data_IF_316162987451
#
_entry.id   IF_316162987451
#
_cell.length_a   1.000
_cell.length_b   1.000
_cell.length_c   1.000
_cell.angle_alpha   90.00
_cell.angle_beta   90.00
_cell.angle_gamma   90.00
#
_symmetry.space_group_name_H-M   'P 1'
#
loop_
_entity.id
_entity.type
_entity.pdbx_description
1 polymer ?
#
# COMPACT_ATOMS: atom_id res chain seq x y z
N UNK A 1 -19.92 -28.56 73.43
CA UNK A 1 -19.89 -27.23 73.02
C UNK A 1 -18.71 -26.70 71.88
N UNK A 2 -17.19 -26.97 73.19
CA UNK A 2 -16.18 -26.59 72.25
C UNK A 2 -15.86 -27.14 71.03
N UNK A 3 -16.54 -28.30 70.71
CA UNK A 3 -16.33 -28.72 69.36
C UNK A 3 -17.20 -28.30 68.12
N UNK A 4 -18.50 -27.71 68.51
CA UNK A 4 -19.46 -27.69 67.42
C UNK A 4 -18.89 -25.95 67.57
N UNK A 5 -18.47 -25.12 67.99
CA UNK A 5 -18.27 -23.91 68.10
C UNK A 5 -16.79 -23.76 66.63
N UNK A 6 -16.23 -25.04 67.01
CA UNK A 6 -14.82 -24.82 65.53
C UNK A 6 -15.24 -25.20 64.54
N UNK A 7 -16.16 -26.03 64.30
CA UNK A 7 -17.13 -26.47 62.89
C UNK A 7 -17.74 -25.13 62.25
N UNK A 8 -18.24 -24.04 63.29
CA UNK A 8 -18.48 -22.70 62.89
C UNK A 8 -17.89 -22.09 62.25
N UNK A 9 -16.77 -22.12 62.91
CA UNK A 9 -15.69 -21.02 62.77
C UNK A 9 -15.14 -21.38 61.40
N UNK A 10 -15.11 -22.73 61.00
CA UNK A 10 -14.25 -23.32 59.54
C UNK A 10 -15.50 -23.33 58.85
N UNK A 11 -16.69 -23.38 58.86
CA UNK A 11 -17.86 -22.99 57.93
C UNK A 11 -18.07 -21.82 57.49
N UNK A 12 -17.72 -20.64 58.30
CA UNK A 12 -17.39 -19.16 58.18
C UNK A 12 -16.02 -19.03 57.23
N UNK A 13 -15.14 -19.13 57.16
CA UNK A 13 -13.70 -19.37 56.90
C UNK A 13 -14.10 -19.97 55.34
N UNK A 14 -14.69 -20.61 54.84
CA UNK A 14 -14.51 -21.36 53.61
C UNK A 14 -16.18 -20.62 52.89
N UNK A 15 -16.50 -19.73 53.31
CA UNK A 15 -17.57 -18.65 52.90
C UNK A 15 -17.21 -17.87 52.34
N UNK A 16 -15.50 -17.38 52.00
CA UNK A 16 -15.27 -16.37 52.23
C UNK A 16 -14.36 -15.60 50.63
N UNK A 17 -14.85 -17.03 49.59
CA UNK A 17 -14.41 -16.93 48.47
C UNK A 17 -15.39 -16.88 47.38
N UNK A 18 -16.07 -15.59 47.48
CA UNK A 18 -16.88 -15.07 47.28
C UNK A 18 -16.18 -14.65 45.86
N UNK A 19 -15.77 -15.43 45.08
CA UNK A 19 -14.59 -14.63 43.79
C UNK A 19 -15.55 -14.00 42.81
N UNK A 20 -15.68 -12.59 43.20
CA UNK A 20 -16.77 -12.01 42.86
C UNK A 20 -16.65 -12.25 41.66
N UNK A 21 -17.99 -12.29 40.81
CA UNK A 21 -18.41 -12.51 39.13
C UNK A 21 -17.24 -11.04 38.45
N UNK A 22 -16.86 -11.61 37.98
CA UNK A 22 -15.18 -10.77 37.19
C UNK A 22 -15.58 -10.66 35.83
N UNK A 23 -16.63 -9.70 35.67
CA UNK A 23 -17.43 -9.81 34.40
C UNK A 23 -16.03 -9.05 33.38
N UNK A 24 -15.82 -9.75 32.78
CA UNK A 24 -14.58 -9.24 31.88
C UNK A 24 -15.46 -8.64 31.07
N UNK A 25 -15.50 -7.06 30.88
CA UNK A 25 -16.03 -6.23 29.78
C UNK A 25 -15.06 -6.46 28.46
N UNK A 26 -15.83 -7.90 27.52
CA UNK A 26 -14.83 -7.86 26.21
C UNK A 26 -15.19 -6.90 25.27
N UNK A 27 -14.04 -6.00 25.21
CA UNK A 27 -14.15 -4.94 23.92
C UNK A 27 -13.88 -6.07 22.20
N UNK A 28 -14.89 -6.25 21.58
CA UNK A 28 -15.12 -6.90 20.59
C UNK A 28 -15.49 -5.69 19.32
N UNK A 29 -14.66 -5.05 18.43
CA UNK A 29 -15.07 -4.80 17.18
C UNK A 29 -14.35 -5.59 15.88
N UNK A 30 -14.58 -6.49 15.92
CA UNK A 30 -14.34 -7.96 14.54
C UNK A 30 -15.16 -7.88 13.34
N UNK A 31 -16.32 -7.24 14.17
CA UNK A 31 -17.70 -7.37 12.94
C UNK A 31 -17.66 -5.82 12.17
N UNK A 32 -16.61 -5.02 12.90
CA UNK A 32 -16.62 -3.54 12.82
C UNK A 32 -16.15 -2.99 11.37
N UNK A 33 -16.19 -2.24 10.24
CA UNK A 33 -15.36 -1.88 9.43
C UNK A 33 -14.50 -0.62 9.76
N UNK A 34 -13.35 -0.80 9.69
CA UNK A 34 -12.09 0.80 9.95
C UNK A 34 -12.71 1.72 9.13
N UNK A 35 -13.03 2.64 9.47
CA UNK A 35 -13.22 3.83 8.70
C UNK A 35 -12.07 5.21 9.34
N UNK A 36 -11.97 6.39 8.30
CA UNK A 36 -11.11 7.13 8.56
C UNK A 36 -11.14 8.81 8.57
N UNK A 37 -11.17 9.65 9.01
CA UNK A 37 -11.93 11.09 8.98
C UNK A 37 -10.87 11.90 7.92
N UNK A 38 -11.30 12.33 7.06
CA UNK A 38 -10.73 13.04 5.64
C UNK A 38 -9.71 14.16 6.27
N UNK A 39 -9.96 15.01 7.36
CA UNK A 39 -9.06 15.94 7.84
C UNK A 39 -8.11 16.19 9.02
N UNK A 40 -8.24 15.09 9.07
CA UNK A 40 -7.42 14.63 10.92
C UNK A 40 -6.31 13.48 10.83
N UNK A 41 -6.94 12.53 9.86
CA UNK A 41 -6.14 11.43 9.68
C UNK A 41 -7.08 10.42 10.74
N UNK A 42 -7.77 10.28 11.60
CA UNK A 42 -8.22 9.60 12.30
C UNK A 42 -8.76 8.70 12.11
N UNK A 43 -8.21 7.51 12.91
CA UNK A 43 -8.57 6.51 12.04
C UNK A 43 -9.73 5.52 13.69
N UNK A 44 -10.51 5.17 13.38
CA UNK A 44 -12.19 4.60 13.95
C UNK A 44 -12.48 3.45 13.41
N UNK A 45 -13.35 2.77 14.50
CA UNK A 45 -14.11 1.46 14.24
C UNK A 45 -15.53 2.23 15.05
N UNK A 46 -16.20 2.18 14.47
CA UNK A 46 -17.66 2.73 15.46
C UNK A 46 -18.70 1.69 15.90
N UNK A 47 -19.55 0.99 16.48
CA UNK A 47 -20.50 0.18 16.92
C UNK A 47 -21.31 0.88 18.19
N UNK A 48 -22.39 1.01 17.60
CA UNK A 48 -23.80 1.46 18.23
C UNK A 48 -23.19 2.62 19.23
N UNK A 49 -22.96 2.92 20.34
CA UNK A 49 -22.59 3.92 21.71
C UNK A 49 -21.35 3.36 21.48
N UNK A 50 -20.00 3.37 20.92
CA UNK A 50 -19.19 2.54 20.99
C UNK A 50 -18.17 3.34 20.49
N UNK A 51 -16.97 3.58 19.85
CA UNK A 51 -16.16 4.23 19.63
C UNK A 51 -14.30 3.78 19.87
N UNK A 52 -13.47 3.06 19.11
CA UNK A 52 -12.49 2.35 18.85
C UNK A 52 -11.42 3.21 18.05
N UNK A 53 -11.07 4.39 18.46
CA UNK A 53 -9.96 5.07 18.01
C UNK A 53 -8.34 5.05 18.04
N UNK A 54 -8.02 5.04 16.54
CA UNK A 54 -6.48 4.96 16.51
C UNK A 54 -6.25 6.54 15.95
N UNK A 55 -5.08 7.19 16.47
CA UNK A 55 -4.76 8.51 16.71
C UNK A 55 -3.14 8.12 16.63
N UNK A 56 -2.45 8.36 15.31
CA UNK A 56 -1.08 8.21 15.26
C UNK A 56 -0.42 9.36 13.98
N UNK A 57 0.71 9.59 13.42
CA UNK A 57 1.15 9.97 12.48
C UNK A 57 0.79 9.12 11.18
N UNK A 58 0.38 9.79 10.24
CA UNK A 58 -0.41 9.81 8.90
C UNK A 58 0.71 9.51 8.07
N UNK A 59 2.00 9.62 8.24
CA UNK A 59 3.23 9.26 7.40
C UNK A 59 3.72 7.69 7.70
N UNK A 60 3.20 7.21 8.55
CA UNK A 60 3.41 6.03 9.68
C UNK A 60 2.57 5.20 8.04
N UNK A 61 1.64 5.39 7.59
CA UNK A 61 0.67 4.64 6.56
C UNK A 61 1.36 4.69 5.05
N UNK A 62 3.00 4.30 4.81
CA UNK A 62 3.49 4.33 3.97
C UNK A 62 2.83 3.54 2.73
N UNK A 63 3.02 4.05 1.38
CA UNK A 63 2.21 3.22 0.49
C UNK A 63 3.90 2.60 -0.35
N UNK A 64 4.13 1.79 0.71
CA UNK A 64 5.02 0.46 0.49
C UNK A 64 4.69 -0.70 1.48
N UNK A 65 4.74 -1.79 0.66
CA UNK A 65 4.36 -2.84 1.45
C UNK A 65 5.46 -3.30 2.57
N UNK A 66 4.83 -3.74 3.70
CA UNK A 66 6.16 -4.13 4.80
C UNK A 66 6.31 -5.96 4.46
N UNK A 67 7.90 -5.81 5.12
CA UNK A 67 8.11 -7.58 4.92
C UNK A 67 7.46 -8.14 6.31
N UNK A 68 6.34 -9.30 5.99
CA UNK A 68 5.63 -9.86 6.60
C UNK A 68 6.09 -10.50 8.13
N UNK A 69 7.58 -10.42 8.29
CA UNK A 69 7.85 -10.41 9.68
C UNK A 69 8.66 -9.36 10.18
N UNK A 70 8.56 -8.24 9.73
CA UNK A 70 9.20 -7.06 10.28
C UNK A 70 7.81 -5.87 9.95
N UNK A 71 6.45 -5.97 10.74
CA UNK A 71 5.88 -4.79 10.82
C UNK A 71 6.30 -3.39 11.50
N UNK A 72 5.89 -2.75 10.99
CA UNK A 72 6.29 -0.90 11.69
C UNK A 72 5.15 -0.80 13.32
N UNK A 73 6.41 -1.01 14.27
CA UNK A 73 6.25 -0.89 15.74
C UNK A 73 6.09 0.68 16.04
N UNK A 74 5.34 0.52 16.82
CA UNK A 74 4.78 2.11 17.42
C UNK A 74 4.72 1.96 18.96
N UNK A 75 5.21 2.25 20.06
CA UNK A 75 4.74 2.17 21.13
C UNK A 75 3.70 3.29 21.38
N UNK A 76 2.44 2.67 22.30
CA UNK A 76 1.21 3.34 22.42
C UNK A 76 1.81 4.22 23.65
N UNK A 77 1.56 5.72 23.24
CA UNK A 77 2.10 6.73 24.09
C UNK A 77 1.18 8.07 23.87
N UNK A 78 2.05 9.14 24.14
CA UNK A 78 1.45 10.55 23.63
C UNK A 78 1.18 10.74 22.32
N UNK A 79 2.48 10.07 21.40
CA UNK A 79 2.19 10.61 20.36
C UNK A 79 1.21 9.47 19.06
N UNK A 80 1.44 8.18 19.62
CA UNK A 80 0.52 7.04 19.41
C UNK A 80 -0.35 6.54 19.97
N UNK A 81 -1.70 7.23 20.00
CA UNK A 81 -3.05 6.97 20.73
C UNK A 81 -3.87 5.61 20.48
N UNK A 82 -4.51 5.16 21.63
CA UNK A 82 -5.16 4.23 20.89
C UNK A 82 -6.69 4.50 22.45
N UNK A 83 -8.05 4.87 21.65
CA UNK A 83 -8.82 5.30 22.88
C UNK A 83 -10.15 4.75 22.70
N UNK A 84 -10.65 4.32 23.27
CA UNK A 84 -11.74 3.66 23.29
C UNK A 84 -12.99 4.58 24.09
N UNK A 85 -14.35 5.03 23.41
CA UNK A 85 -15.12 5.42 23.63
C UNK A 85 -16.09 5.11 24.20
N UNK A 86 -17.28 5.54 25.31
CA UNK A 86 -18.92 5.05 24.90
C UNK A 86 -19.27 6.40 25.43
N UNK A 87 -20.13 6.12 24.14
CA UNK A 87 -21.32 7.43 24.58
C UNK A 87 -22.66 7.17 24.84
N UNK A 88 -23.41 8.12 25.24
CA UNK A 88 -24.90 7.95 25.73
C UNK A 88 -25.74 7.91 24.86
N UNK A 89 -25.35 7.68 23.54
CA UNK A 89 -26.17 7.48 22.84
C UNK A 89 -25.68 6.80 21.08
N UNK A 90 -25.93 6.71 20.20
CA UNK A 90 -25.14 6.62 18.78
C UNK A 90 -24.76 7.24 18.33
N UNK A 91 -23.32 6.72 18.07
CA UNK A 91 -22.12 7.63 17.74
C UNK A 91 -22.27 7.17 16.18
N UNK A 92 -21.91 8.13 15.25
CA UNK A 92 -21.72 8.34 13.81
C UNK A 92 -20.41 8.97 13.17
N UNK A 93 -19.49 8.96 12.10
CA UNK A 93 -18.46 9.40 11.84
C UNK A 93 -18.48 11.15 12.27
N UNK A 94 -19.51 11.63 11.58
CA UNK A 94 -19.56 13.24 11.92
C UNK A 94 -19.27 13.90 13.64
N UNK A 95 -19.29 13.08 14.54
CA UNK A 95 -19.16 12.93 16.24
C UNK A 95 -17.36 12.80 16.06
N UNK A 96 -16.67 12.33 15.19
CA UNK A 96 -15.55 12.69 15.26
C UNK A 96 -14.95 13.27 14.29
N UNK A 97 -15.54 13.59 12.72
CA UNK A 97 -14.33 13.97 12.28
C UNK A 97 -15.48 15.30 11.62
N UNK A 98 -16.02 15.58 11.95
CA UNK A 98 -16.43 16.98 11.96
C UNK A 98 -15.38 18.14 12.51
N UNK A 99 -15.27 19.43 11.56
CA UNK A 99 -14.19 20.81 11.95
C UNK A 99 -14.92 21.06 13.27
N UNK A 100 -16.07 21.15 13.05
CA UNK A 100 -16.90 21.43 14.66
C UNK A 100 -17.50 19.95 15.19
N UNK A 101 -17.15 19.09 16.04
CA UNK A 101 -17.72 18.08 16.72
C UNK A 101 -19.31 18.59 17.40
N UNK A 102 -20.39 17.62 16.60
CA UNK A 102 -21.80 17.96 18.00
C UNK A 102 -21.62 17.60 18.74
N UNK A 103 -22.36 18.34 19.94
CA UNK A 103 -22.24 17.53 21.39
C UNK A 103 -22.75 16.69 21.66
N UNK A 104 -23.56 15.86 20.88
CA UNK A 104 -24.51 15.08 21.11
C UNK A 104 -24.46 13.46 20.33
N UNK A 105 -24.32 12.39 20.57
CA UNK A 105 -23.99 11.93 21.26
C UNK A 105 -23.06 12.97 22.96
N UNK A 106 -23.03 12.63 23.63
CA UNK A 106 -21.83 12.81 24.59
C UNK A 106 -21.06 11.60 25.34
N UNK A 107 -19.87 12.12 25.41
CA UNK A 107 -18.83 10.91 25.72
C UNK A 107 -19.33 10.64 27.27
N UNK A 108 -19.53 9.45 27.82
CA UNK A 108 -20.34 8.86 29.13
C UNK A 108 -18.84 8.43 29.54
N UNK A 109 -18.20 7.54 29.36
CA UNK A 109 -16.94 6.74 29.68
C UNK A 109 -15.89 7.31 28.59
N UNK A 110 -14.24 6.91 28.97
CA UNK A 110 -13.42 7.00 28.30
C UNK A 110 -11.89 6.18 28.57
N UNK A 111 -11.78 5.28 28.01
CA UNK A 111 -10.26 4.34 28.39
C UNK A 111 -9.47 4.57 27.31
N UNK A 112 -7.83 5.23 27.70
CA UNK A 112 -6.76 5.48 27.30
C UNK A 112 -5.91 4.38 27.20
N UNK A 113 -5.11 3.96 26.25
CA UNK A 113 -4.45 2.51 26.47
C UNK A 113 -3.16 3.52 26.50
N UNK A 114 -3.06 2.80 27.93
CA UNK A 114 -1.67 3.43 28.33
C UNK A 114 -0.37 2.39 28.66
N UNK A 115 -0.07 1.38 27.91
CA UNK A 115 0.66 1.00 27.46
C UNK A 115 0.71 0.00 26.22
N UNK A 116 1.56 -0.25 25.45
CA UNK A 116 1.43 -2.03 24.01
C UNK A 116 1.85 -1.37 23.00
N UNK A 117 2.12 -2.30 21.83
CA UNK A 117 2.72 -1.63 20.84
C UNK A 117 1.76 -1.68 19.54
N UNK A 118 1.28 -0.99 19.03
CA UNK A 118 1.11 -0.80 17.47
C UNK A 118 1.50 -1.61 16.74
N UNK A 119 1.44 -2.57 16.14
CA UNK A 119 1.94 -3.39 14.84
C UNK A 119 1.11 -3.57 13.42
N UNK A 120 1.92 -2.55 11.97
CA UNK A 120 1.09 -2.02 10.95
C UNK A 120 2.05 -3.40 10.26
N UNK A 121 1.12 -3.84 9.18
CA UNK A 121 1.50 -4.61 8.29
C UNK A 121 1.12 -4.34 7.35
N UNK A 122 2.20 -3.58 6.23
CA UNK A 122 1.32 -3.06 4.38
C UNK A 122 1.40 -4.06 3.57
N UNK A 123 0.13 -4.16 2.95
CA UNK A 123 0.00 -5.03 1.51
C UNK A 123 -0.54 -4.11 0.47
N UNK A 124 0.15 -4.25 -0.96
CA UNK A 124 -0.05 -3.73 -1.89
C UNK A 124 -1.62 -4.32 -2.88
N UNK A 125 -2.50 -3.59 -2.44
CA UNK A 125 -4.13 -3.84 -3.46
C UNK A 125 -3.53 -4.14 -4.93
N UNK A 126 -3.91 -4.44 -5.40
CA UNK A 126 -4.03 -4.71 -7.23
C UNK A 126 -5.29 -5.54 -7.31
N UNK A 127 -5.84 -4.33 -8.56
CA UNK A 127 -6.66 -5.09 -9.63
C UNK A 127 -6.59 -5.58 -10.63
N UNK A 128 -6.45 -6.47 -10.96
CA UNK A 128 -6.41 -8.29 -12.12
C UNK A 128 -7.20 -7.38 -13.49
N UNK A 129 -6.53 -7.72 -14.78
CA UNK A 129 -7.52 -8.03 -15.76
C UNK A 129 -6.86 -9.43 -16.36
N UNK A 130 -7.97 -10.12 -16.61
CA UNK A 130 -8.56 -11.32 -16.44
C UNK A 130 -7.81 -11.38 -17.84
N UNK A 131 -7.43 -10.69 -19.17
CA UNK A 131 -7.89 -10.73 -20.61
C UNK A 131 -6.24 -10.55 -20.86
N UNK A 132 -5.32 -10.26 -20.04
CA UNK A 132 -4.12 -10.16 -19.79
C UNK A 132 -3.33 -10.63 -18.69
N UNK A 133 -3.75 -10.93 -17.62
CA UNK A 133 -3.00 -11.17 -16.80
C UNK A 133 -2.43 -9.74 -16.01
N UNK A 134 -2.64 -9.03 -16.44
CA UNK A 134 -1.96 -7.45 -15.89
C UNK A 134 -2.49 -7.24 -14.86
N UNK A 135 -1.14 -6.79 -13.56
CA UNK A 135 -2.63 -6.06 -12.48
C UNK A 135 -1.66 -4.73 -12.53
N UNK A 136 -3.03 -3.57 -11.72
CA UNK A 136 -2.28 -2.67 -10.91
C UNK A 136 -2.46 -2.14 -9.94
N UNK A 137 -1.58 -1.56 -9.16
CA UNK A 137 -2.05 -1.20 -7.63
C UNK A 137 -2.63 -0.01 -7.60
N UNK A 138 -4.01 -0.37 -6.94
CA UNK A 138 -5.07 0.65 -6.53
C UNK A 138 -5.25 1.59 -4.93
N UNK A 139 -4.38 0.52 -4.28
CA UNK A 139 -4.11 0.93 -2.96
C UNK A 139 -3.14 0.23 -2.17
N UNK A 140 -3.26 0.59 -0.93
CA UNK A 140 -2.56 0.16 0.25
C UNK A 140 -3.48 -0.85 1.57
N UNK A 141 -3.34 -1.89 1.97
CA UNK A 141 -3.90 -2.50 2.54
C UNK A 141 -3.10 -2.38 4.10
N UNK A 142 -3.53 -1.82 4.99
CA UNK A 142 -2.86 -1.48 6.37
C UNK A 142 -3.15 -2.35 7.10
N UNK A 143 -2.83 -3.78 7.76
CA UNK A 143 -2.99 -4.67 9.08
C UNK A 143 -2.78 -4.48 10.24
N UNK A 144 -3.47 -3.58 11.20
CA UNK A 144 -3.30 -2.71 11.91
C UNK A 144 -3.89 -4.09 13.20
N UNK A 145 -2.51 -4.22 14.29
CA UNK A 145 -2.81 -5.36 15.50
C UNK A 145 -2.26 -4.78 16.88
N UNK A 146 -2.50 -4.46 18.02
CA UNK A 146 -2.36 -3.89 19.13
C UNK A 146 -1.54 -5.40 19.97
N UNK A 147 -0.52 -5.16 20.28
CA UNK A 147 0.16 -6.33 21.06
C UNK A 147 0.34 -5.83 22.53
N UNK A 148 -0.01 -6.03 23.57
CA UNK A 148 0.11 -6.17 25.12
C UNK A 148 -0.42 -5.03 25.30
N UNK A 149 -1.54 -4.88 25.06
CA UNK A 149 -2.03 -3.04 25.18
C UNK A 149 -3.19 -3.20 26.27
N UNK A 150 -2.73 -2.31 27.39
CA UNK A 150 -3.46 -1.90 28.44
C UNK A 150 -4.51 -0.82 28.31
N UNK A 151 -5.73 -0.98 28.52
CA UNK A 151 -6.58 0.10 28.70
C UNK A 151 -6.86 0.44 30.39
N UNK A 152 -6.72 2.04 30.78
CA UNK A 152 -6.52 2.45 31.80
C UNK A 152 -8.34 3.03 32.01
N UNK A 153 -8.97 1.80 33.02
CA UNK A 153 -10.39 2.78 33.11
C UNK A 153 -10.24 3.83 33.82
N UNK A 154 -11.57 4.46 34.12
CA UNK A 154 -11.58 5.31 34.91
C UNK A 154 -11.86 5.01 36.22
N UNK A 155 -12.09 3.90 36.81
CA UNK A 155 -11.77 3.48 38.39
C UNK A 155 -10.73 2.86 38.84
N UNK A 156 -9.91 3.46 37.69
CA UNK A 156 -8.37 3.03 38.13
C UNK A 156 -7.67 1.42 37.89
N UNK A 157 -8.70 1.01 37.55
CA UNK A 157 -8.25 -0.26 36.90
C UNK A 157 -8.08 -0.62 35.57
N UNK A 158 -7.80 -1.91 35.26
CA UNK A 158 -7.02 -2.13 33.67
C UNK A 158 -7.56 -3.08 33.03
N UNK A 159 -7.90 -2.95 31.79
CA UNK A 159 -8.01 -4.08 31.01
C UNK A 159 -6.92 -4.74 30.05
N UNK A 160 -6.58 -5.91 30.08
CA UNK A 160 -5.43 -6.12 29.22
C UNK A 160 -5.74 -6.63 27.89
N UNK A 161 -5.04 -6.55 26.63
CA UNK A 161 -5.23 -7.93 25.68
C UNK A 161 -3.75 -8.36 25.40
N UNK A 162 -2.98 -9.35 25.45
CA UNK A 162 -1.62 -9.79 24.62
C UNK A 162 -2.17 -9.33 23.24
N UNK A 163 -3.13 -9.82 22.57
CA UNK A 163 -3.42 -9.20 20.85
C UNK A 163 -4.66 -9.17 20.80
N UNK A 164 -4.88 -7.48 19.87
CA UNK A 164 -5.91 -7.09 19.91
C UNK A 164 -5.68 -6.31 18.18
N UNK A 165 -6.49 -7.19 17.82
CA UNK A 165 -6.76 -6.75 15.97
C UNK A 165 -7.66 -5.78 15.93
N UNK A 166 -6.93 -4.92 15.67
CA UNK A 166 -7.76 -3.54 15.39
C UNK A 166 -8.48 -3.93 13.84
N UNK A 167 -7.93 -4.17 12.90
CA UNK A 167 -8.12 -4.39 11.74
C UNK A 167 -7.46 -3.87 10.50
N UNK A 168 -8.48 -4.03 9.33
CA UNK A 168 -7.93 -3.40 7.88
C UNK A 168 -7.57 -1.71 7.90
N UNK A 169 -7.04 -1.06 7.12
CA UNK A 169 -7.00 -0.14 6.81
C UNK A 169 -6.61 0.26 5.85
N UNK A 170 -7.35 0.54 4.34
CA UNK A 170 -7.42 1.13 3.02
C UNK A 170 -7.32 2.17 2.19
N UNK A 171 -6.04 2.24 1.72
CA UNK A 171 -5.65 4.16 1.29
C UNK A 171 -5.47 3.72 0.02
N UNK A 172 -6.88 4.00 -0.69
CA UNK A 172 -6.94 3.87 -2.46
C UNK A 172 -5.88 4.43 -2.77
N UNK A 173 -5.36 4.31 -3.82
CA UNK A 173 -4.55 5.18 -4.55
C UNK A 173 -5.12 5.21 -6.43
N UNK A 174 -4.67 6.34 -6.99
CA UNK A 174 -4.81 6.34 -8.46
C UNK A 174 -3.86 5.20 -9.12
N UNK A 175 -3.97 4.60 -9.75
CA UNK A 175 -2.98 3.73 -10.80
C UNK A 175 -2.13 3.94 -11.36
N UNK A 176 -0.76 4.22 -12.21
CA UNK A 176 0.09 4.65 -12.38
C UNK A 176 -0.66 4.79 -14.04
N UNK A 177 -0.91 5.99 -14.22
CA UNK A 177 -1.36 6.06 -15.90
C UNK A 177 -0.31 5.16 -16.91
N UNK A 178 -0.92 4.31 -18.20
CA UNK A 178 0.00 3.99 -19.04
C UNK A 178 -0.89 4.63 -20.38
N UNK A 179 -1.14 5.28 -20.61
CA UNK A 179 -1.36 6.12 -22.06
C UNK A 179 -0.82 6.61 -22.79
N UNK A 180 -0.16 5.59 -23.37
CA UNK A 180 0.89 6.04 -24.20
C UNK A 180 0.32 5.60 -25.65
N UNK A 181 0.32 6.77 -26.39
CA UNK A 181 -0.29 6.47 -28.01
C UNK A 181 1.03 6.90 -28.84
N UNK A 182 1.67 7.44 -28.78
CA UNK A 182 2.97 7.88 -29.43
C UNK A 182 3.75 6.85 -30.10
N UNK A 183 4.30 7.14 -31.11
CA UNK A 183 5.66 6.07 -32.01
C UNK A 183 6.80 6.09 -30.63
N UNK A 184 7.23 5.23 -31.06
CA UNK A 184 8.31 5.36 -29.75
C UNK A 184 9.87 5.90 -30.90
N UNK A 185 10.19 6.62 -29.67
CA UNK A 185 11.75 7.99 -30.41
C UNK A 185 12.66 7.04 -29.68
N UNK A 186 14.10 7.20 -30.56
CA UNK A 186 15.38 6.82 -30.05
C UNK A 186 16.16 7.77 -30.04
N UNK A 187 17.25 7.57 -28.88
CA UNK A 187 18.00 9.06 -28.65
C UNK A 187 19.06 9.07 -29.57
N UNK A 188 19.56 9.22 -30.45
CA UNK A 188 20.63 8.95 -31.20
C UNK A 188 22.42 9.29 -30.66
N UNK A 189 22.17 9.36 -29.18
CA UNK A 189 23.70 9.53 -28.29
C UNK A 189 23.64 8.85 -27.71
N UNK A 190 22.90 7.85 -27.50
CA UNK A 190 22.70 6.58 -26.22
C UNK A 190 21.81 5.19 -26.74
N UNK A 191 20.93 5.08 -27.85
CA UNK A 191 20.10 4.46 -28.15
C UNK A 191 18.98 4.12 -27.21
N UNK A 192 18.90 5.24 -26.35
CA UNK A 192 17.35 4.89 -25.31
C UNK A 192 16.22 4.89 -26.14
N UNK A 193 15.56 4.02 -25.82
CA UNK A 193 14.28 3.93 -26.94
C UNK A 193 13.40 4.58 -25.69
N UNK A 194 11.88 5.66 -26.23
CA UNK A 194 11.13 6.12 -25.07
C UNK A 194 10.04 6.33 -25.54
N UNK A 195 9.01 6.80 -25.08
CA UNK A 195 7.42 7.07 -25.34
C UNK A 195 6.89 7.71 -23.73
N UNK A 196 6.06 8.85 -24.13
CA UNK A 196 5.92 9.61 -22.96
C UNK A 196 4.36 10.11 -22.87
N UNK A 197 4.11 10.64 -21.52
CA UNK A 197 2.92 11.44 -21.90
C UNK A 197 3.08 12.33 -21.02
N UNK A 198 1.47 13.43 -21.02
CA UNK A 198 1.77 14.99 -20.62
C UNK A 198 2.83 15.16 -19.31
N UNK A 199 2.73 13.85 -18.36
CA UNK A 199 3.10 13.44 -16.36
C UNK A 199 3.73 12.11 -16.62
N UNK A 200 3.83 11.04 -17.91
CA UNK A 200 4.70 9.94 -17.30
C UNK A 200 5.73 10.11 -18.73
N UNK A 201 6.46 8.94 -18.38
CA UNK A 201 7.95 8.34 -19.63
C UNK A 201 7.53 6.66 -19.25
N UNK A 202 8.17 6.09 -20.51
CA UNK A 202 8.42 4.92 -20.32
C UNK A 202 9.45 4.68 -21.65
N UNK A 203 10.58 4.33 -20.11
CA UNK A 203 11.95 3.71 -21.37
C UNK A 203 13.12 2.91 -21.07
N UNK A 204 13.04 2.47 -22.50
CA UNK A 204 13.98 1.42 -22.66
C UNK A 204 15.33 1.20 -23.09
N UNK A 205 16.65 0.77 -22.58
CA UNK A 205 17.38 0.66 -22.51
C UNK A 205 17.64 -0.69 -23.04
N UNK A 206 17.68 -0.32 -24.57
CA UNK A 206 17.60 -1.69 -25.28
C UNK A 206 19.08 -1.94 -25.95
N UNK A 207 18.93 -3.57 -26.13
CA UNK A 207 20.43 -4.12 -26.49
C UNK A 207 19.80 -3.83 -28.29
N UNK A 208 21.18 -2.88 -28.29
CA UNK A 208 21.25 -2.13 -29.98
C UNK A 208 20.89 -3.62 -30.90
N UNK A 209 21.68 -4.96 -30.27
CA UNK A 209 21.14 -6.12 -31.29
C UNK A 209 19.83 -6.38 -31.59
N UNK A 210 18.69 -6.18 -30.86
CA UNK A 210 17.29 -6.77 -30.79
C UNK A 210 16.51 -5.21 -31.92
N UNK A 211 17.19 -4.26 -32.49
CA UNK A 211 16.79 -3.61 -33.11
C UNK A 211 17.44 -3.36 -34.50
N UNK A 212 18.20 -4.61 -34.72
CA UNK A 212 19.05 -4.37 -36.18
C UNK A 212 18.29 -3.97 -36.95
N UNK A 213 18.44 -3.72 -38.25
CA UNK A 213 18.08 -3.47 -39.50
C UNK A 213 17.78 -4.30 -40.39
N UNK A 214 17.05 -5.42 -39.92
CA UNK A 214 17.16 -6.67 -40.65
C UNK A 214 15.64 -7.26 -40.37
N UNK A 215 14.96 -7.59 -41.56
CA UNK A 215 13.72 -8.13 -40.73
C UNK A 215 13.87 -9.65 -40.13
N UNK A 216 13.33 -9.39 -39.39
CA UNK A 216 13.04 -10.98 -38.77
C UNK A 216 12.31 -12.28 -39.78
N UNK A 217 12.65 -13.51 -39.13
CA UNK A 217 11.44 -14.15 -40.03
C UNK A 217 10.39 -14.57 -39.45
N UNK A 218 9.42 -14.88 -39.74
CA UNK A 218 7.74 -15.04 -39.33
C UNK A 218 8.03 -15.71 -38.02
N UNK A 219 6.66 -15.40 -37.13
CA UNK A 219 7.06 -16.21 -35.93
C UNK A 219 8.42 -15.96 -35.14
N UNK A 220 9.48 -15.75 -35.54
CA UNK A 220 10.52 -15.45 -34.83
C UNK A 220 11.32 -13.99 -34.52
N UNK A 221 11.04 -13.77 -33.30
CA UNK A 221 11.14 -12.60 -32.97
C UNK A 221 12.53 -12.58 -32.27
N UNK A 222 13.49 -11.43 -32.61
CA UNK A 222 14.23 -11.12 -31.40
C UNK A 222 14.32 -11.24 -29.82
N UNK A 223 14.89 -12.20 -29.68
CA UNK A 223 14.68 -11.60 -27.71
C UNK A 223 15.49 -11.46 -27.13
N UNK A 224 15.24 -10.55 -26.16
CA UNK A 224 16.07 -10.23 -24.83
C UNK A 224 15.20 -10.27 -23.68
N UNK A 225 16.21 -10.41 -22.34
CA UNK A 225 15.77 -10.68 -21.31
C UNK A 225 15.64 -9.03 -20.11
N UNK A 226 14.77 -8.66 -19.82
CA UNK A 226 14.55 -7.28 -18.42
C UNK A 226 16.01 -7.51 -17.90
N UNK A 227 16.44 -6.76 -18.06
CA UNK A 227 17.73 -6.79 -16.74
C UNK A 227 17.91 -5.41 -16.07
N UNK A 228 19.13 -5.23 -15.34
CA UNK A 228 19.12 -3.90 -14.78
C UNK A 228 20.10 -2.67 -15.28
N UNK A 229 20.16 -3.33 -16.12
CA UNK A 229 21.68 -2.36 -17.10
C UNK A 229 21.33 -2.81 -18.82
N UNK A 230 21.08 -3.60 -19.03
CA UNK A 230 20.70 -4.20 -20.19
C UNK A 230 19.12 -4.33 -20.58
N UNK A 231 18.48 -4.00 -21.70
CA UNK A 231 17.06 -4.10 -21.45
C UNK A 231 16.32 -3.40 -20.54
N UNK A 232 17.03 -2.28 -19.99
CA UNK A 232 16.48 -1.42 -18.76
C UNK A 232 15.48 -1.05 -18.76
N UNK A 233 14.68 -1.22 -18.23
CA UNK A 233 12.98 -0.81 -18.46
C UNK A 233 12.78 0.30 -17.80
N UNK A 234 12.75 1.38 -17.74
CA UNK A 234 11.48 2.24 -16.54
C UNK A 234 10.77 3.09 -16.71
N UNK A 235 9.53 2.96 -16.05
CA UNK A 235 8.46 4.06 -16.08
C UNK A 235 9.02 5.08 -15.03
N UNK A 236 8.47 6.04 -15.76
CA UNK A 236 8.64 7.50 -14.43
C UNK A 236 7.01 8.36 -14.72
N UNK A 237 7.09 8.82 -13.37
CA UNK A 237 5.83 9.60 -13.01
C UNK A 237 6.13 10.69 -13.15
N UNK A 238 5.95 12.59 -13.21
CA UNK A 238 6.45 13.51 -12.94
C UNK A 238 5.55 14.08 -12.34
N UNK A 239 5.94 15.23 -11.30
CA UNK A 239 5.19 16.56 -10.29
C UNK A 239 4.99 17.44 -11.32
N UNK A 240 5.11 17.31 -12.89
CA UNK A 240 4.93 18.94 -13.45
C UNK A 240 5.09 17.97 -15.07
N UNK A 241 4.61 18.93 -15.95
CA UNK A 241 4.57 18.62 -17.85
C UNK A 241 5.69 18.07 -17.74
N UNK A 242 5.86 16.75 -18.69
CA UNK A 242 7.03 16.70 -19.05
C UNK A 242 7.18 16.78 -20.97
N UNK A 243 8.03 16.82 -21.46
CA UNK A 243 7.96 17.45 -22.81
C UNK A 243 8.95 16.39 -23.40
N UNK A 244 8.99 16.64 -24.72
CA UNK A 244 10.04 15.99 -25.43
C UNK A 244 11.70 15.93 -25.47
N UNK A 245 12.16 17.64 -25.18
CA UNK A 245 13.52 18.33 -24.43
C UNK A 245 14.17 17.15 -23.16
N UNK A 246 13.42 16.91 -22.48
CA UNK A 246 13.57 16.19 -21.07
C UNK A 246 14.49 14.68 -21.78
N UNK A 247 14.49 14.25 -22.99
CA UNK A 247 14.94 13.00 -23.03
C UNK A 247 16.22 13.29 -23.87
N UNK A 248 17.00 12.42 -24.68
CA UNK A 248 18.29 12.62 -25.56
C UNK A 248 19.11 13.53 -25.11
N UNK A 249 18.99 14.03 -23.54
CA UNK A 249 20.65 15.15 -22.80
C UNK A 249 21.67 14.38 -22.60
N UNK A 250 22.40 15.34 -22.85
CA UNK A 250 23.72 14.49 -22.25
C UNK A 250 23.59 14.01 -20.56
N UNK A 251 22.80 14.84 -19.97
CA UNK A 251 22.83 14.80 -18.61
C UNK A 251 21.33 15.07 -18.11
N UNK A 252 20.81 13.76 -17.61
CA UNK A 252 19.04 13.72 -17.15
C UNK A 252 18.79 15.24 -16.69
N UNK A 253 17.46 15.79 -17.14
CA UNK A 253 17.26 16.98 -16.73
C UNK A 253 16.39 17.01 -15.09
N UNK A 254 17.05 17.91 -14.33
CA UNK A 254 16.56 17.71 -12.52
C UNK A 254 15.00 18.53 -12.75
N UNK A 255 14.82 18.94 -14.24
CA UNK A 255 13.39 19.24 -13.85
C UNK A 255 12.98 18.49 -15.67
N UNK A 256 10.82 18.14 -15.50
CA UNK A 256 10.38 18.22 -13.99
C UNK A 256 11.01 17.45 -12.80
N UNK A 257 10.75 17.28 -11.99
CA UNK A 257 10.83 16.66 -10.55
C UNK A 257 9.69 14.88 -10.97
N UNK A 258 10.55 13.75 -10.75
CA UNK A 258 10.07 12.98 -10.64
C UNK A 258 9.48 12.54 -9.01
N UNK A 259 8.31 11.81 -9.88
CA UNK A 259 7.26 12.08 -8.42
C UNK A 259 7.43 10.32 -8.13
N UNK A 260 7.44 9.12 -9.43
CA UNK A 260 7.79 7.89 -8.98
C UNK A 260 8.41 7.58 -10.28
N UNK A 261 9.27 6.48 -9.71
CA UNK A 261 10.16 5.46 -10.56
C UNK A 261 10.52 4.31 -9.99
N UNK A 262 10.00 3.27 -11.30
CA UNK A 262 9.42 2.08 -11.45
C UNK A 262 10.92 1.50 -12.47
N UNK A 263 11.09 0.62 -11.74
CA UNK A 263 12.01 -0.23 -12.76
C UNK A 263 11.56 -1.62 -13.44
N UNK A 264 11.89 -2.17 -14.58
CA UNK A 264 11.93 -3.60 -14.72
C UNK A 264 12.30 -4.60 -13.89
N UNK A 265 12.13 -5.57 -13.05
CA UNK A 265 12.07 -6.68 -12.48
C UNK A 265 12.83 -7.43 -13.66
N UNK A 266 14.39 -7.92 -13.00
CA UNK A 266 15.02 -9.00 -14.07
C UNK A 266 14.24 -10.45 -14.20
N UNK A 267 14.13 -10.85 -15.59
CA UNK A 267 13.71 -11.83 -15.70
C UNK A 267 12.28 -12.02 -16.95
N UNK A 268 11.53 -11.11 -16.63
CA UNK A 268 10.60 -11.09 -17.82
C UNK A 268 11.41 -10.98 -19.43
N UNK A 269 10.89 -10.78 -20.60
CA UNK A 269 11.15 -10.89 -22.07
C UNK A 269 10.82 -9.55 -22.62
N UNK A 270 11.98 -8.83 -23.62
CA UNK A 270 11.69 -7.81 -24.66
C UNK A 270 11.10 -8.66 -25.81
N UNK A 271 10.15 -8.89 -26.63
CA UNK A 271 10.50 -9.37 -27.87
C UNK A 271 10.37 -7.97 -29.32
N UNK A 272 11.30 -8.05 -30.27
CA UNK A 272 11.64 -7.19 -31.37
C UNK A 272 10.87 -8.06 -32.90
N UNK A 273 9.81 -7.62 -33.49
CA UNK A 273 9.35 -8.24 -34.22
C UNK A 273 10.07 -6.79 -35.79
N UNK A 274 11.15 -7.29 -36.64
CA UNK A 274 11.21 -6.10 -37.40
C UNK A 274 10.83 -6.27 -38.71
N UNK A 275 10.20 -5.29 -39.60
CA UNK A 275 9.84 -5.35 -41.17
C UNK A 275 10.28 -4.39 -41.75
N UNK A 276 10.14 -4.05 -42.98
CA UNK A 276 10.08 -3.59 -43.75
C UNK A 276 9.33 -2.28 -44.11
N UNK A 277 9.97 -1.12 -43.80
CA UNK A 277 8.22 0.06 -43.92
C UNK A 277 8.80 1.18 -45.19
N UNK A 278 9.84 0.82 -46.15
CA UNK A 278 9.95 1.71 -47.05
C UNK A 278 11.42 1.08 -47.49
N UNK A 279 12.20 1.75 -48.78
CA UNK A 279 13.22 1.58 -48.87
C UNK A 279 14.33 1.82 -47.73
N UNK A 280 15.09 1.31 -47.41
CA UNK A 280 16.09 1.40 -46.02
C UNK A 280 15.65 1.61 -44.81
N UNK A 281 14.29 1.86 -44.41
CA UNK A 281 13.18 2.01 -43.75
C UNK A 281 12.61 0.69 -42.89
N UNK A 282 13.06 0.32 -41.64
CA UNK A 282 12.72 -0.63 -40.70
C UNK A 282 11.77 -0.19 -39.79
N UNK A 283 10.76 -1.01 -39.77
CA UNK A 283 10.03 -1.00 -38.48
C UNK A 283 9.79 -2.29 -37.43
N UNK A 284 10.19 -1.73 -36.41
CA UNK A 284 10.46 -2.68 -35.53
C UNK A 284 9.23 -2.30 -34.09
N UNK A 285 8.18 -3.49 -34.06
CA UNK A 285 7.13 -3.79 -33.04
C UNK A 285 8.24 -4.86 -32.02
N UNK A 286 8.09 -3.80 -30.87
CA UNK A 286 8.47 -4.18 -29.50
C UNK A 286 7.59 -4.66 -28.59
N UNK A 287 7.43 -5.84 -28.42
CA UNK A 287 6.61 -6.49 -27.16
C UNK A 287 7.20 -6.47 -25.78
N UNK A 288 6.55 -6.64 -24.70
CA UNK A 288 7.28 -6.84 -23.90
C UNK A 288 6.38 -8.39 -23.17
N UNK A 289 7.19 -9.25 -22.79
CA UNK A 289 6.53 -10.80 -22.07
C UNK A 289 6.56 -10.80 -20.40
N UNK A 290 5.55 -10.97 -19.95
CA UNK A 290 5.78 -11.11 -18.51
C UNK A 290 6.41 -10.61 -17.66
N UNK A 291 6.61 -8.95 -18.01
CA UNK A 291 7.43 -8.08 -17.54
C UNK A 291 6.47 -7.55 -15.96
N UNK A 292 7.21 -7.30 -15.24
CA UNK A 292 7.37 -6.76 -13.37
C UNK A 292 7.98 -5.80 -13.58
N UNK A 293 7.16 -4.49 -12.98
CA UNK A 293 7.77 -3.40 -12.68
C UNK A 293 7.71 -3.38 -11.12
N UNK A 294 8.97 -2.99 -10.31
CA UNK A 294 8.86 -2.54 -9.38
C UNK A 294 9.27 -1.29 -8.72
N UNK A 295 9.17 -0.95 -7.30
CA UNK A 295 9.85 0.10 -6.84
C UNK A 295 9.39 -0.02 -5.31
N UNK A 296 10.65 0.10 -4.95
CA UNK A 296 11.20 -0.67 -3.23
C UNK A 296 10.12 -2.36 -3.08
N UNK A 297 9.45 -1.72 -2.69
CA UNK A 297 8.71 -3.50 -1.92
C UNK A 297 7.56 -3.70 -3.23
N UNK A 298 6.97 -2.53 -3.80
CA UNK A 298 5.96 -2.36 -4.58
C UNK A 298 5.70 -2.94 -5.91
N UNK A 299 5.14 -3.83 -6.24
CA UNK A 299 5.48 -4.54 -7.91
C UNK A 299 3.91 -4.58 -8.43
N UNK A 300 3.71 -4.30 -9.87
CA UNK A 300 3.09 -5.53 -10.81
C UNK A 300 2.88 -5.29 -11.92
N UNK A 301 2.29 -6.30 -12.55
CA UNK A 301 2.16 -7.13 -13.64
C UNK A 301 2.52 -6.39 -15.03
N UNK A 302 2.97 -6.11 -15.88
CA UNK A 302 2.29 -5.57 -17.25
C UNK A 302 1.32 -6.45 -18.08
N UNK A 303 1.44 -7.89 -17.89
CA UNK A 303 0.56 -8.70 -18.36
C UNK A 303 1.19 -9.78 -18.93
N UNK A 304 0.53 -10.97 -19.67
CA UNK A 304 1.55 -11.78 -20.46
C UNK A 304 2.34 -11.19 -21.69
N UNK A 305 1.43 -10.20 -22.31
CA UNK A 305 1.73 -9.56 -23.51
C UNK A 305 1.30 -7.75 -23.62
N UNK A 306 2.31 -7.32 -23.31
CA UNK A 306 1.98 -5.76 -23.57
C UNK A 306 2.87 -5.42 -24.60
N UNK A 307 2.51 -4.65 -25.51
CA UNK A 307 2.49 -3.97 -26.89
C UNK A 307 3.51 -2.43 -26.27
N UNK A 308 4.58 -2.45 -26.27
CA UNK A 308 5.55 -1.02 -26.05
C UNK A 308 5.19 -0.13 -26.87
N UNK A 309 5.00 -0.55 -28.33
CA UNK A 309 4.98 0.63 -29.21
C UNK A 309 5.66 -0.33 -30.49
N UNK A 310 5.60 0.49 -31.32
CA UNK A 310 6.65 0.51 -32.79
C UNK A 310 7.30 1.57 -32.96
N UNK A 311 8.81 1.45 -33.45
CA UNK A 311 9.88 1.92 -33.60
C UNK A 311 10.52 2.36 -34.99
N UNK A 312 10.28 2.98 -35.30
CA UNK A 312 11.30 3.31 -36.89
C UNK A 312 12.61 3.85 -36.94
N UNK A 313 13.44 3.41 -37.60
CA UNK A 313 14.94 3.21 -37.60
C UNK A 313 15.09 3.42 -39.38
N UNK A 314 16.08 3.54 -39.93
CA UNK A 314 16.86 3.87 -41.39
C UNK A 314 18.28 3.33 -41.38
N UNK A 315 18.51 2.71 -42.47
CA UNK A 315 19.68 2.29 -42.41
C UNK A 315 20.17 3.55 -44.08
#
# INVERSE_FOLDING_TARGET
>A
MKRFLGILVCLLALASCDDGDLIVDTIDFSAVTTSSCPDNNLIFKLKESEALILNIPEETFVNDPTDPNAPIKLDIGSANQVVYNFYNGKVVADNLCALIPPAIPSINKQWFASSGVIEITTTAVKKLDETNNSTRITGYNHNIIFKNITFKKEDNTTQFYETFPFGDYLKNIDPLPFNFSELLQICSNNGQVYVFSESASFTLDIDPALIANEVTPINSPRVGTIGPVKNKLAYRLFNSVLRSDYFCQPTTPILPTIKEEWFGRTGGTVEVTTTTSGPNTFKHTIVFKNVTLEKDNSNFQLGNNYKYGELQTIK
#
